data_IF_306626252293
#
_entry.id   IF_306626252293
#
_cell.length_a   1.000
_cell.length_b   1.000
_cell.length_c   1.000
_cell.angle_alpha   90.00
_cell.angle_beta   90.00
_cell.angle_gamma   90.00
#
_symmetry.space_group_name_H-M   'P 1'
#
loop_
_entity.id
_entity.type
_entity.pdbx_description
1 polymer ?
#
# COMPACT_ATOMS: atom_id res chain seq x y z
N UNK A 1 -2.97 10.52 39.98
CA UNK A 1 -3.72 9.26 39.40
C UNK A 1 -3.95 7.93 40.05
N UNK A 2 -5.00 7.61 40.31
CA UNK A 2 -4.65 6.08 40.59
C UNK A 2 -3.63 5.18 39.68
N UNK A 3 -3.02 4.52 40.12
CA UNK A 3 -1.44 3.97 39.36
C UNK A 3 -2.19 2.73 39.11
N UNK A 4 -2.19 1.99 37.73
CA UNK A 4 -2.05 0.67 37.91
C UNK A 4 -0.96 0.27 38.35
N UNK A 5 -0.85 -1.63 38.71
CA UNK A 5 0.74 -1.72 38.83
C UNK A 5 1.41 -2.16 37.81
N UNK A 6 2.61 -1.82 37.91
CA UNK A 6 3.54 -1.15 37.65
C UNK A 6 3.73 -1.93 36.01
N UNK A 7 3.18 -3.45 35.93
CA UNK A 7 3.48 -4.06 34.55
C UNK A 7 2.14 -4.07 33.83
N UNK A 8 1.39 -3.58 34.12
CA UNK A 8 -0.10 -3.94 33.67
C UNK A 8 -0.31 -1.76 33.27
N UNK A 9 0.42 -0.97 33.62
CA UNK A 9 0.59 0.32 33.06
C UNK A 9 1.55 0.14 32.04
N UNK A 10 2.42 -0.69 32.30
CA UNK A 10 3.41 -0.52 30.99
C UNK A 10 2.87 -0.83 29.51
N UNK A 11 1.54 -1.99 29.45
CA UNK A 11 1.05 -2.53 28.61
C UNK A 11 -0.01 -1.45 27.88
N UNK A 12 -0.40 -0.79 28.92
CA UNK A 12 -1.34 0.38 28.73
C UNK A 12 -0.52 1.60 27.75
N UNK A 13 0.44 1.61 28.57
CA UNK A 13 1.51 2.67 27.51
C UNK A 13 1.85 2.18 26.21
N UNK A 14 2.17 0.83 26.16
CA UNK A 14 2.89 0.35 24.78
C UNK A 14 1.58 0.41 23.99
N UNK A 15 0.59 -0.24 24.17
CA UNK A 15 -0.78 0.07 23.48
C UNK A 15 -1.07 1.33 23.20
N UNK A 16 -0.94 2.77 23.83
CA UNK A 16 -1.10 3.75 23.51
C UNK A 16 -0.32 4.60 22.60
N UNK A 17 0.95 3.63 22.61
CA UNK A 17 1.96 4.58 20.87
C UNK A 17 1.75 3.74 19.71
N UNK A 18 0.08 2.65 19.47
CA UNK A 18 -0.15 2.70 18.82
C UNK A 18 -0.55 3.79 17.85
N UNK A 19 -1.06 4.04 16.49
CA UNK A 19 -1.66 5.15 15.92
C UNK A 19 -2.97 4.63 16.24
N UNK A 20 -4.08 5.64 16.57
CA UNK A 20 -5.56 5.37 16.57
C UNK A 20 -6.08 4.69 17.99
N UNK A 21 -5.06 4.39 18.33
CA UNK A 21 -5.03 3.76 20.33
C UNK A 21 -4.97 5.03 21.22
N UNK A 22 -6.13 5.46 22.02
CA UNK A 22 -6.33 6.00 22.78
C UNK A 22 -6.41 5.65 23.68
N UNK A 23 -6.34 6.63 24.90
CA UNK A 23 -6.12 6.26 26.42
C UNK A 23 -7.06 5.12 27.40
N UNK A 24 -8.33 5.08 26.82
CA UNK A 24 -9.41 4.38 27.32
C UNK A 24 -9.15 2.81 26.34
N UNK A 25 -8.89 2.97 25.06
CA UNK A 25 -8.42 1.81 24.06
C UNK A 25 -7.80 0.84 24.88
N UNK A 26 -6.62 1.61 25.03
CA UNK A 26 -5.16 1.28 25.28
C UNK A 26 -5.41 0.31 26.87
N UNK A 27 -6.18 0.98 27.61
CA UNK A 27 -6.78 0.07 28.99
C UNK A 27 -7.63 -1.15 28.95
N UNK A 28 -8.42 -0.85 27.87
CA UNK A 28 -9.36 -1.92 27.43
C UNK A 28 -8.83 -3.37 26.82
N UNK A 29 -7.51 -2.78 25.86
CA UNK A 29 -6.94 -4.13 25.90
C UNK A 29 -5.82 -4.38 26.37
N UNK A 30 -5.53 -4.23 27.35
CA UNK A 30 -4.55 -3.97 28.67
C UNK A 30 -5.10 -5.28 29.39
N UNK A 31 -6.24 -4.97 29.82
CA UNK A 31 -7.42 -5.44 30.61
C UNK A 31 -7.76 -6.75 30.11
N UNK A 32 -7.97 -6.70 28.65
CA UNK A 32 -8.28 -8.13 27.81
C UNK A 32 -7.32 -9.19 27.76
N UNK A 33 -6.07 -8.86 27.90
CA UNK A 33 -4.44 -9.73 27.62
C UNK A 33 -4.27 -10.01 29.05
N UNK A 34 -4.79 -9.13 30.43
CA UNK A 34 -4.73 -9.63 31.52
C UNK A 34 -5.62 -10.82 32.13
N UNK A 35 -6.66 -10.74 31.22
CA UNK A 35 -7.94 -11.75 31.36
C UNK A 35 -7.56 -13.03 30.82
N UNK A 36 -6.72 -13.27 29.19
CA UNK A 36 -6.31 -14.30 28.86
C UNK A 36 -5.29 -15.58 29.37
N UNK A 37 -5.07 -16.65 28.91
CA UNK A 37 -4.17 -17.15 29.52
C UNK A 37 -2.74 -16.63 29.13
N UNK A 38 -1.98 -17.35 29.60
CA UNK A 38 -0.39 -17.46 29.62
C UNK A 38 0.03 -17.63 27.88
N UNK A 39 -0.37 -18.57 27.39
CA UNK A 39 -0.07 -18.93 26.16
C UNK A 39 -0.35 -18.50 25.01
N UNK A 40 -1.81 -17.47 25.29
CA UNK A 40 -2.22 -16.60 24.24
C UNK A 40 -1.42 -15.44 24.30
N UNK A 41 -1.14 -14.78 25.38
CA UNK A 41 -0.56 -13.35 25.37
C UNK A 41 0.94 -13.90 24.98
N UNK A 42 1.78 -15.15 25.16
CA UNK A 42 3.09 -15.54 24.68
C UNK A 42 3.10 -15.19 23.34
N UNK A 43 2.11 -16.21 22.66
CA UNK A 43 1.65 -15.93 20.98
C UNK A 43 1.51 -15.10 20.34
N UNK A 44 0.64 -13.58 21.41
CA UNK A 44 0.66 -12.41 20.09
C UNK A 44 2.07 -11.80 20.34
N UNK A 45 3.07 -11.76 21.72
CA UNK A 45 4.21 -11.21 21.85
C UNK A 45 4.85 -11.91 20.88
N UNK A 46 4.80 -13.75 20.40
CA UNK A 46 6.02 -13.72 19.57
C UNK A 46 5.70 -13.12 18.11
N UNK A 47 3.98 -13.33 17.73
CA UNK A 47 3.65 -12.66 16.37
C UNK A 47 4.43 -11.12 16.53
N UNK A 48 3.84 -10.88 17.20
CA UNK A 48 4.26 -8.89 17.11
C UNK A 48 6.35 -9.05 17.02
N UNK A 49 6.94 -10.24 17.49
CA UNK A 49 8.43 -10.07 17.28
C UNK A 49 8.72 -10.79 15.95
N UNK A 50 8.26 -11.84 15.56
CA UNK A 50 8.35 -12.78 14.26
C UNK A 50 8.03 -11.61 12.80
N UNK A 51 7.06 -10.85 12.93
CA UNK A 51 7.03 -9.64 11.89
C UNK A 51 7.96 -8.49 11.72
N UNK A 52 8.77 -8.41 12.68
CA UNK A 52 9.89 -7.33 12.64
C UNK A 52 11.62 -8.65 12.76
N UNK A 53 11.67 -9.61 12.51
CA UNK A 53 12.57 -10.52 12.38
C UNK A 53 12.31 -11.62 11.11
N UNK A 54 10.93 -11.61 10.83
CA UNK A 54 10.80 -12.41 9.22
C UNK A 54 10.31 -11.92 7.76
N UNK A 55 10.00 -10.64 8.27
CA UNK A 55 9.61 -10.01 7.31
C UNK A 55 10.48 -8.71 6.73
N UNK A 56 10.23 -8.75 5.30
CA UNK A 56 11.33 -7.77 4.82
C UNK A 56 10.68 -7.12 3.56
N UNK A 57 11.69 -6.57 2.54
CA UNK A 57 10.78 -6.41 1.83
C UNK A 57 11.32 -6.47 0.00
N UNK A 58 10.57 -7.10 -1.06
CA UNK A 58 10.89 -7.91 -1.89
C UNK A 58 11.90 -7.60 -2.67
N UNK A 59 13.13 -8.07 -3.32
CA UNK A 59 14.09 -7.45 -3.73
C UNK A 59 14.11 -6.89 -5.30
N UNK A 60 12.75 -7.37 -6.23
CA UNK A 60 12.30 -7.14 -7.33
C UNK A 60 11.32 -5.97 -7.27
N UNK A 61 10.02 -6.24 -6.38
CA UNK A 61 9.46 -5.12 -6.48
C UNK A 61 8.64 -4.27 -5.49
N UNK A 62 9.54 -4.63 -4.02
CA UNK A 62 9.97 -3.75 -2.95
C UNK A 62 8.19 -4.25 -2.14
N UNK A 63 7.57 -5.27 -2.68
CA UNK A 63 6.25 -5.56 -1.74
C UNK A 63 6.46 -6.27 -0.13
N UNK A 64 5.77 -6.54 0.72
CA UNK A 64 6.40 -7.13 2.10
C UNK A 64 6.95 -8.39 1.79
N UNK A 65 7.87 -9.33 2.29
CA UNK A 65 7.53 -10.92 1.70
C UNK A 65 8.56 -10.99 2.85
N UNK A 66 8.54 -12.68 2.76
CA UNK A 66 9.18 -13.49 4.19
C UNK A 66 10.33 -14.07 3.11
N UNK A 67 10.93 -13.53 2.22
CA UNK A 67 11.56 -14.20 1.68
C UNK A 67 12.13 -13.20 0.38
N UNK A 68 13.33 -13.78 -0.53
CA UNK A 68 14.01 -12.50 -1.16
C UNK A 68 12.70 -12.30 -1.90
N UNK A 69 12.12 -13.16 -2.71
CA UNK A 69 11.32 -12.58 -3.84
C UNK A 69 9.72 -12.74 -3.46
N UNK A 70 8.31 -11.99 -3.34
CA UNK A 70 7.23 -12.28 -2.53
C UNK A 70 6.42 -13.42 -3.55
N UNK A 71 5.39 -14.12 -2.91
CA UNK A 71 4.70 -14.78 -4.12
C UNK A 71 3.97 -13.82 -5.32
N UNK A 72 3.91 -12.94 -5.72
CA UNK A 72 3.72 -12.31 -7.25
C UNK A 72 4.71 -12.46 -7.88
N UNK A 73 5.99 -12.16 -7.18
CA UNK A 73 7.76 -11.98 -8.56
C UNK A 73 7.95 -13.38 -8.46
N UNK A 74 8.01 -14.58 -7.24
CA UNK A 74 7.55 -16.05 -7.63
C UNK A 74 6.67 -16.54 -9.08
N UNK A 75 5.76 -16.23 -8.67
CA UNK A 75 4.61 -16.95 -9.52
C UNK A 75 4.93 -16.92 -11.04
N UNK A 76 5.43 -18.03 -11.55
CA UNK A 76 5.53 -18.12 -13.57
C UNK A 76 4.15 -17.73 -13.82
N UNK A 77 3.43 -17.58 -13.51
CA UNK A 77 1.72 -18.11 -14.43
C UNK A 77 1.70 -16.57 -14.46
N UNK A 78 2.39 -15.30 -13.84
CA UNK A 78 2.05 -14.26 -13.69
C UNK A 78 2.42 -12.97 -15.18
N UNK A 79 1.82 -12.55 -16.31
CA UNK A 79 2.26 -11.65 -16.92
C UNK A 79 3.23 -10.83 -16.81
N UNK A 80 4.48 -11.08 -17.52
CA UNK A 80 6.03 -10.24 -17.15
C UNK A 80 5.71 -9.40 -18.29
N UNK A 81 5.35 -8.38 -18.97
CA UNK A 81 4.82 -7.68 -19.40
C UNK A 81 4.34 -6.05 -19.14
N UNK A 82 3.73 -6.32 -17.95
CA UNK A 82 2.80 -5.87 -17.18
C UNK A 82 3.14 -5.41 -15.94
N UNK A 83 3.58 -3.99 -15.58
CA UNK A 83 3.84 -3.83 -14.19
C UNK A 83 2.44 -2.72 -13.55
N UNK A 84 1.67 -2.91 -12.40
CA UNK A 84 0.85 -2.52 -11.90
C UNK A 84 2.03 -1.33 -10.56
N UNK A 85 1.86 0.14 -10.27
CA UNK A 85 2.64 0.64 -9.56
C UNK A 85 1.80 1.03 -8.60
N UNK A 86 1.89 0.64 -7.61
CA UNK A 86 1.50 1.28 -5.97
C UNK A 86 2.01 2.59 -5.04
N UNK A 87 1.46 2.42 -4.30
CA UNK A 87 1.97 3.67 -3.40
C UNK A 87 2.28 2.78 -2.44
N UNK A 88 1.92 1.98 -1.60
CA UNK A 88 1.78 1.00 -0.95
C UNK A 88 1.80 -0.83 -1.05
N UNK A 89 2.17 -1.07 0.12
CA UNK A 89 1.99 -2.58 0.10
C UNK A 89 0.66 -3.16 0.17
N UNK A 90 -0.01 -2.94 0.86
CA UNK A 90 -1.70 -2.57 1.27
C UNK A 90 -3.00 -2.49 0.07
N UNK A 91 -1.90 -1.85 -0.73
CA UNK A 91 -3.11 -1.64 -2.08
C UNK A 91 -3.05 -2.39 -3.05
N UNK A 92 -2.06 -3.22 -2.80
CA UNK A 92 -2.14 -4.91 -3.80
C UNK A 92 -3.33 -5.64 -3.60
N UNK A 93 -3.38 -5.83 -2.06
CA UNK A 93 -4.52 -6.35 -1.69
C UNK A 93 -5.96 -6.32 -2.24
N UNK A 94 -6.38 -5.11 -2.56
CA UNK A 94 -7.85 -4.74 -3.29
C UNK A 94 -7.57 -5.15 -4.49
N UNK A 95 -6.75 -5.04 -5.47
CA UNK A 95 -6.67 -5.12 -7.10
C UNK A 95 -6.44 -7.09 -7.12
N UNK A 96 -5.52 -7.60 -5.88
CA UNK A 96 -5.73 -9.28 -5.76
C UNK A 96 -7.26 -9.65 -5.52
N UNK A 97 -7.84 -9.07 -5.21
CA UNK A 97 -9.22 -9.63 -4.51
C UNK A 97 -10.59 -9.42 -5.99
N UNK A 98 -9.69 -8.72 -6.79
CA UNK A 98 -10.66 -8.90 -8.17
C UNK A 98 -10.47 -10.46 -9.05
N UNK A 99 -9.02 -10.49 -9.11
CA UNK A 99 -8.68 -11.93 -9.65
C UNK A 99 -8.46 -11.24 -10.93
N UNK A 100 -8.85 -10.22 -11.58
CA UNK A 100 -9.04 -9.71 -13.19
C UNK A 100 -7.41 -9.10 -13.70
N UNK A 101 -6.25 -8.86 -12.29
CA UNK A 101 -5.01 -8.40 -12.68
C UNK A 101 -4.07 -9.90 -12.46
N UNK A 102 -3.30 -10.15 -13.61
CA UNK A 102 -2.92 -11.48 -14.02
C UNK A 102 -1.35 -10.46 -14.08
N UNK A 103 -0.41 -9.61 -14.25
CA UNK A 103 0.52 -9.03 -14.23
C UNK A 103 1.49 -8.68 -12.80
N UNK A 104 2.72 -8.01 -12.95
CA UNK A 104 3.35 -7.80 -11.73
C UNK A 104 3.27 -6.30 -11.51
N UNK A 105 3.64 -6.56 -9.55
CA UNK A 105 3.45 -5.41 -9.14
C UNK A 105 4.74 -4.55 -9.17
N UNK A 106 4.97 -3.44 -8.07
CA UNK A 106 5.62 -2.56 -8.15
C UNK A 106 5.53 -1.45 -6.85
N UNK A 107 5.78 -1.61 -5.92
CA UNK A 107 5.70 -0.29 -4.43
C UNK A 107 7.06 0.96 -4.28
N UNK A 108 5.85 2.15 -4.70
CA UNK A 108 7.09 3.08 -4.13
C UNK A 108 7.09 3.68 -2.74
N UNK A 109 6.67 2.80 -1.66
CA UNK A 109 6.79 3.27 -0.56
C UNK A 109 6.47 4.68 -0.27
N UNK A 110 5.48 5.28 -1.03
CA UNK A 110 5.30 6.55 -0.69
C UNK A 110 4.47 7.35 -2.06
N UNK A 111 4.34 8.49 -1.85
CA UNK A 111 3.84 9.35 -2.73
C UNK A 111 4.67 10.90 -2.94
N UNK A 112 4.65 11.67 -3.78
CA UNK A 112 5.84 12.77 -3.96
C UNK A 112 4.63 13.90 -2.60
N UNK A 113 5.33 13.96 -2.16
CA UNK A 113 5.02 15.50 -1.10
C UNK A 113 5.52 16.54 -0.90
N UNK A 114 5.80 17.42 -1.25
CA UNK A 114 6.71 18.58 -0.95
C UNK A 114 5.85 19.14 0.60
N UNK A 115 5.36 19.01 0.64
CA UNK A 115 4.44 19.64 2.09
C UNK A 115 5.47 18.96 3.06
N UNK A 116 5.48 17.08 2.66
CA UNK A 116 6.01 16.25 3.98
C UNK A 116 7.41 16.45 3.50
N UNK A 117 8.33 16.90 3.08
CA UNK A 117 9.45 16.99 2.16
C UNK A 117 9.61 15.50 1.57
N UNK A 118 9.07 15.20 0.90
CA UNK A 118 8.87 13.51 -0.31
C UNK A 118 9.49 13.88 -1.65
N UNK A 119 10.41 13.45 -1.78
CA UNK A 119 10.61 14.41 -3.15
C UNK A 119 10.97 12.47 -4.09
N UNK A 120 10.83 12.91 -5.22
CA UNK A 120 11.42 11.45 -6.19
C UNK A 120 12.09 10.20 -5.57
N UNK A 121 13.49 10.96 -4.77
CA UNK A 121 14.40 10.25 -4.26
C UNK A 121 14.10 9.43 -3.24
N UNK A 122 13.19 9.56 -2.74
CA UNK A 122 12.51 8.65 -1.49
C UNK A 122 12.07 7.88 -2.11
N UNK A 123 11.28 7.85 -2.80
CA UNK A 123 11.14 6.88 -3.28
C UNK A 123 11.35 5.70 -4.34
N UNK A 124 10.51 4.54 -4.16
CA UNK A 124 11.34 3.43 -4.94
C UNK A 124 11.61 3.22 -6.54
N UNK A 125 11.60 4.82 -6.89
CA UNK A 125 11.47 4.77 -8.80
C UNK A 125 12.57 4.25 -9.51
N UNK A 126 13.93 4.33 -8.86
CA UNK A 126 14.98 3.96 -9.43
C UNK A 126 14.85 1.87 -9.69
N UNK A 127 14.40 1.12 -8.92
CA UNK A 127 14.39 0.09 -8.99
C UNK A 127 12.90 -0.15 -10.38
N UNK A 128 12.22 1.03 -10.28
CA UNK A 128 11.25 0.39 -10.99
C UNK A 128 11.94 0.46 -12.55
N UNK A 129 12.62 1.77 -12.83
CA UNK A 129 13.36 1.56 -13.94
C UNK A 129 14.58 0.86 -14.51
N UNK A 130 14.84 0.12 -13.22
CA UNK A 130 16.11 -0.95 -13.32
C UNK A 130 15.47 -2.39 -14.11
N UNK A 131 14.00 -2.27 -13.50
CA UNK A 131 13.14 -3.54 -14.23
C UNK A 131 12.89 -3.49 -15.61
N UNK A 132 12.65 -2.09 -16.04
CA UNK A 132 12.43 -1.14 -17.60
C UNK A 132 13.31 -1.79 -18.48
N UNK A 133 14.71 -1.49 -18.27
CA UNK A 133 15.48 -1.48 -18.77
C UNK A 133 16.17 -2.56 -19.27
N UNK A 134 15.49 -4.24 -19.07
CA UNK A 134 15.82 -5.34 -19.04
C UNK A 134 14.73 -5.86 -20.18
N UNK A 135 13.84 -4.68 -20.83
CA UNK A 135 13.37 -4.94 -21.63
C UNK A 135 12.03 -5.73 -21.83
N UNK A 136 11.68 -6.27 -20.93
CA UNK A 136 10.66 -7.34 -20.83
C UNK A 136 8.96 -6.67 -21.11
N UNK A 137 9.46 -5.52 -19.94
CA UNK A 137 7.84 -4.61 -19.68
C UNK A 137 7.51 -3.70 -21.09
N UNK A 138 6.15 -3.91 -21.17
CA UNK A 138 5.93 -3.10 -22.38
C UNK A 138 4.32 -1.96 -21.85
N UNK A 139 3.90 -2.53 -20.42
CA UNK A 139 2.65 -1.76 -20.13
C UNK A 139 3.10 -1.35 -18.42
N UNK A 140 3.04 -0.02 -17.98
CA UNK A 140 3.12 0.34 -16.82
C UNK A 140 1.93 1.19 -16.85
N UNK A 141 1.01 0.24 -15.18
CA UNK A 141 -0.48 0.85 -14.69
C UNK A 141 0.12 1.16 -13.73
N UNK A 142 -0.46 2.63 -13.62
CA UNK A 142 -0.24 3.70 -12.55
C UNK A 142 -1.55 3.57 -11.66
N UNK A 143 -1.40 2.64 -10.59
CA UNK A 143 -2.29 2.46 -9.21
C UNK A 143 -2.14 3.52 -8.17
N UNK A 144 -1.24 4.71 -8.36
CA UNK A 144 -1.62 5.71 -7.14
C UNK A 144 -3.12 6.09 -6.69
N UNK A 145 -2.88 6.83 -5.03
CA UNK A 145 -4.26 6.80 -4.91
C UNK A 145 -4.73 8.61 -5.67
N UNK A 146 -5.54 8.25 -5.34
CA UNK A 146 -6.58 9.52 -6.42
C UNK A 146 -6.87 10.98 -5.33
N UNK A 147 -5.36 10.80 -4.65
CA UNK A 147 -5.02 12.28 -3.71
C UNK A 147 -4.02 13.12 -4.40
N UNK A 148 -4.07 14.06 -4.43
CA UNK A 148 -3.68 15.40 -4.62
C UNK A 148 -1.76 14.67 -4.88
N UNK A 149 -1.23 14.30 -3.83
CA UNK A 149 0.05 13.50 -3.87
C UNK A 149 0.16 12.09 -5.35
N UNK A 150 -1.09 11.80 -4.87
CA UNK A 150 -0.79 10.46 -5.71
C UNK A 150 -1.09 11.02 -7.18
N UNK A 151 -1.74 12.27 -7.54
CA UNK A 151 -1.63 12.44 -8.74
C UNK A 151 -0.66 12.90 -9.17
N UNK A 152 0.21 13.92 -8.82
CA UNK A 152 1.50 14.39 -8.91
C UNK A 152 2.41 13.23 -9.03
N UNK A 153 2.43 12.30 -8.06
CA UNK A 153 3.19 11.00 -8.32
C UNK A 153 2.84 10.20 -9.55
N UNK A 154 1.88 10.51 -10.46
CA UNK A 154 1.27 9.95 -11.32
C UNK A 154 1.90 10.58 -12.49
N UNK A 155 1.75 11.91 -12.40
CA UNK A 155 2.17 12.25 -13.44
C UNK A 155 3.87 12.40 -13.86
N UNK A 156 4.53 12.80 -12.55
CA UNK A 156 5.76 12.44 -12.37
C UNK A 156 6.16 11.47 -13.45
N UNK A 157 5.94 10.09 -13.05
CA UNK A 157 5.95 8.47 -13.29
C UNK A 157 5.74 9.03 -15.17
N UNK A 158 4.94 9.22 -15.27
CA UNK A 158 4.36 9.56 -16.24
C UNK A 158 5.22 10.23 -17.63
N UNK A 159 5.53 11.30 -16.84
CA UNK A 159 6.59 11.99 -17.56
C UNK A 159 7.74 11.29 -17.94
N UNK A 160 8.38 10.92 -16.85
CA UNK A 160 9.77 9.96 -16.55
C UNK A 160 9.55 8.59 -17.42
N UNK A 161 7.95 7.79 -17.40
CA UNK A 161 8.04 6.59 -18.36
C UNK A 161 7.98 6.62 -19.75
N UNK A 162 7.06 7.46 -20.48
CA UNK A 162 6.56 7.64 -21.78
C UNK A 162 7.85 8.19 -22.80
N UNK A 163 9.23 8.95 -22.52
CA UNK A 163 10.55 8.94 -23.23
C UNK A 163 10.88 7.31 -23.40
N UNK A 164 10.88 6.61 -22.74
CA UNK A 164 11.21 5.27 -22.36
C UNK A 164 10.64 4.62 -23.41
N UNK A 165 9.28 4.59 -24.29
CA UNK A 165 8.60 3.83 -25.12
C UNK A 165 7.51 3.34 -24.35
N UNK A 166 7.46 3.02 -22.89
CA UNK A 166 6.48 2.84 -22.33
C UNK A 166 5.20 3.06 -22.55
N UNK A 167 3.79 2.04 -22.74
CA UNK A 167 2.53 2.32 -22.72
C UNK A 167 2.53 2.80 -21.40
N UNK A 168 1.48 3.95 -20.75
CA UNK A 168 1.95 4.35 -19.71
C UNK A 168 0.27 4.41 -19.33
N UNK A 169 -0.44 3.60 -18.53
CA UNK A 169 -2.02 3.76 -18.12
C UNK A 169 -2.45 3.78 -16.86
N UNK A 170 -3.08 4.64 -16.46
CA UNK A 170 -3.96 5.32 -14.98
C UNK A 170 -4.99 4.24 -14.61
N UNK A 171 -5.45 3.47 -13.79
CA UNK A 171 -6.45 3.36 -13.22
C UNK A 171 -7.78 4.05 -12.94
N UNK A 172 -9.01 3.88 -13.49
CA UNK A 172 -9.91 4.83 -14.01
C UNK A 172 -10.29 5.29 -12.93
N UNK A 173 -10.97 6.37 -12.83
CA UNK A 173 -11.41 7.14 -11.63
C UNK A 173 -12.71 7.83 -11.99
N UNK A 174 -13.86 7.80 -10.99
CA UNK A 174 -15.33 7.83 -11.57
C UNK A 174 -16.01 7.60 -10.30
N UNK A 175 -17.28 7.14 -10.34
CA UNK A 175 -18.51 7.09 -9.65
C UNK A 175 -18.22 5.66 -9.35
N UNK A 176 -18.53 5.16 -8.14
CA UNK A 176 -18.34 3.56 -7.49
C UNK A 176 -19.30 3.02 -8.22
N UNK A 177 -18.88 1.73 -8.87
CA UNK A 177 -20.51 1.05 -8.62
C UNK A 177 -21.28 0.78 -7.93
N UNK A 178 -22.41 1.10 -7.68
CA UNK A 178 -23.55 0.84 -6.61
C UNK A 178 -23.71 1.95 -6.39
N UNK A 179 -23.40 3.29 -6.42
CA UNK A 179 -23.52 3.82 -5.79
C UNK A 179 -24.52 4.89 -6.65
N UNK A 180 -25.28 5.85 -5.93
CA UNK A 180 -25.92 6.82 -6.86
C UNK A 180 -25.64 8.13 -7.28
N UNK A 181 -25.60 8.47 -8.61
CA UNK A 181 -25.40 9.94 -9.20
C UNK A 181 -25.26 11.06 -7.91
N UNK A 182 -26.71 11.15 -6.84
CA UNK A 182 -26.41 12.23 -6.52
C UNK A 182 -25.65 12.52 -4.82
N UNK A 183 -25.28 11.58 -4.56
CA UNK A 183 -24.62 11.20 -3.93
C UNK A 183 -22.83 11.24 -3.93
N UNK A 184 -22.61 11.56 -5.16
CA UNK A 184 -21.08 11.87 -5.70
C UNK A 184 -21.14 13.49 -6.08
N UNK A 185 -19.47 13.43 -4.88
CA UNK A 185 -19.08 14.74 -5.11
C UNK A 185 -18.99 15.79 -5.89
N UNK A 186 -18.83 16.80 -6.70
CA UNK A 186 -18.34 17.60 -7.32
C UNK A 186 -17.13 17.07 -8.08
N UNK A 187 -16.01 16.53 -7.56
CA UNK A 187 -14.73 16.53 -8.14
C UNK A 187 -14.98 14.78 -9.00
N UNK A 188 -15.73 14.08 -8.28
CA UNK A 188 -15.84 12.45 -8.77
C UNK A 188 -16.57 12.52 -9.90
N UNK A 189 -17.63 13.65 -9.83
CA UNK A 189 -19.00 13.62 -11.15
C UNK A 189 -18.04 14.26 -12.57
N UNK A 190 -17.27 15.43 -11.83
CA UNK A 190 -16.01 16.15 -13.37
C UNK A 190 -15.02 14.48 -13.60
N UNK A 191 -14.63 14.01 -13.06
CA UNK A 191 -13.54 12.70 -13.23
C UNK A 191 -14.48 11.93 -14.03
N UNK A 192 -15.66 11.44 -13.89
CA UNK A 192 -16.75 10.71 -14.37
C UNK A 192 -16.67 10.83 -16.09
N UNK A 193 -16.91 12.14 -15.72
CA UNK A 193 -17.43 12.96 -17.68
C UNK A 193 -16.08 12.72 -18.25
N UNK A 194 -14.84 13.56 -17.78
CA UNK A 194 -13.55 13.09 -18.36
C UNK A 194 -13.38 11.67 -18.68
N UNK A 195 -13.56 11.13 -18.15
CA UNK A 195 -12.82 9.61 -17.98
C UNK A 195 -14.17 8.38 -19.13
N UNK A 196 -15.22 9.37 -19.67
CA UNK A 196 -16.49 8.70 -20.00
C UNK A 196 -15.92 7.88 -20.94
N UNK A 197 -16.40 6.63 -21.55
CA UNK A 197 -16.36 5.72 -22.63
C UNK A 197 -17.46 5.94 -23.65
N UNK A 198 -16.75 5.67 -24.79
CA UNK A 198 -17.92 5.13 -25.94
C UNK A 198 -18.92 3.48 -25.28
N UNK A 199 -19.95 3.67 -25.75
CA UNK A 199 -21.05 2.38 -25.66
C UNK A 199 -20.75 1.81 -27.04
#
# INVERSE_FOLDING_TARGET
MPDFAAPLQRLIDEFRRLPGIGQKSAQRLAFHVLRTSRERAAALAEALVEVKDNLGICARCNNISDAELCPYCRDPHRDRAQICVVEEPHSILPIETTRTYQGLYHVLHGSISPLRGVGPEQLKIKGLLDRISRGEIHEIILATNPTVEGEATAVYLSRLLKPLGMKVTRIAMGIPVGSDLEFADEVTISKSLENRREM
#
